data_IF_300011841226
#
_entry.id   IF_300011841226
#
_cell.length_a   1.000
_cell.length_b   1.000
_cell.length_c   1.000
_cell.angle_alpha   90.00
_cell.angle_beta   90.00
_cell.angle_gamma   90.00
#
_symmetry.space_group_name_H-M   'P 1'
#
loop_
_entity.id
_entity.type
_entity.pdbx_description
1 polymer ?
#
# COMPACT_ATOMS: atom_id res chain seq x y z
N UNK A 1 31.49 46.63 2.75
CA UNK A 1 29.99 46.30 2.23
C UNK A 1 29.74 46.75 1.06
N UNK A 2 29.79 45.83 -0.45
CA UNK A 2 29.47 47.03 -1.35
C UNK A 2 28.13 46.57 -1.78
N UNK A 3 27.40 48.03 -1.86
CA UNK A 3 26.17 48.52 -2.05
C UNK A 3 25.36 47.28 -2.93
N UNK A 4 25.04 46.57 -3.60
CA UNK A 4 24.33 46.03 -4.70
C UNK A 4 23.30 47.10 -4.92
N UNK A 5 23.45 47.06 -6.55
CA UNK A 5 23.23 47.97 -7.61
C UNK A 5 21.00 47.28 -7.46
N UNK A 6 20.44 48.96 -7.55
CA UNK A 6 19.29 48.44 -7.73
C UNK A 6 18.83 47.41 -8.82
N UNK A 7 19.34 47.17 -9.87
CA UNK A 7 19.25 45.91 -11.10
C UNK A 7 19.82 44.72 -10.04
N UNK A 8 20.75 44.53 -8.98
CA UNK A 8 20.85 43.17 -8.88
C UNK A 8 19.64 42.75 -7.60
N UNK A 9 19.80 43.61 -6.95
CA UNK A 9 18.53 43.15 -6.36
C UNK A 9 17.10 43.20 -6.60
N UNK A 10 16.75 43.88 -7.90
CA UNK A 10 15.39 43.31 -8.89
C UNK A 10 15.48 41.73 -9.01
N UNK A 11 16.76 41.63 -9.90
CA UNK A 11 17.37 40.19 -9.89
C UNK A 11 17.22 39.20 -9.30
N UNK A 12 17.61 39.50 -7.82
CA UNK A 12 17.70 38.73 -7.36
C UNK A 12 15.92 37.95 -6.77
N UNK A 13 15.32 38.95 -6.35
CA UNK A 13 14.03 38.91 -6.08
C UNK A 13 13.11 38.39 -6.95
N UNK A 14 13.64 38.55 -8.61
CA UNK A 14 12.68 37.39 -9.29
C UNK A 14 13.40 36.13 -9.77
N UNK A 15 14.61 35.89 -9.25
CA UNK A 15 14.75 34.49 -9.39
C UNK A 15 14.61 33.77 -7.69
N UNK A 16 14.72 34.62 -6.97
CA UNK A 16 14.16 34.51 -5.51
C UNK A 16 12.34 33.16 -5.78
N UNK A 17 11.88 34.63 -6.11
CA UNK A 17 10.62 34.26 -6.37
C UNK A 17 9.94 32.81 -7.46
N UNK A 18 10.96 32.83 -8.61
CA UNK A 18 10.66 31.75 -9.67
C UNK A 18 11.08 30.38 -8.79
N UNK A 19 12.25 30.39 -7.91
CA UNK A 19 12.61 29.27 -7.31
C UNK A 19 12.09 28.74 -6.13
N UNK A 20 11.56 29.82 -5.38
CA UNK A 20 10.00 29.10 -4.84
C UNK A 20 9.19 28.84 -5.38
N UNK A 21 8.33 29.49 -6.17
CA UNK A 21 7.25 28.81 -6.92
C UNK A 21 8.05 27.26 -7.35
N UNK A 22 9.10 27.22 -8.45
CA UNK A 22 9.57 25.70 -8.66
C UNK A 22 9.64 24.56 -7.67
N UNK A 23 9.90 25.32 -6.22
CA UNK A 23 10.08 24.29 -5.27
C UNK A 23 8.57 23.89 -4.96
N UNK A 24 7.50 25.02 -4.80
CA UNK A 24 6.37 24.81 -4.27
C UNK A 24 5.05 23.59 -5.67
N UNK A 25 6.00 23.95 -6.43
CA UNK A 25 4.84 23.43 -7.85
C UNK A 25 5.40 21.25 -7.93
N UNK A 26 6.77 21.12 -7.62
CA UNK A 26 7.53 20.42 -7.06
C UNK A 26 6.98 19.53 -5.84
N UNK A 27 6.95 20.41 -4.66
CA UNK A 27 6.39 19.78 -3.53
C UNK A 27 4.67 19.33 -3.95
N UNK A 28 3.70 20.36 -4.67
CA UNK A 28 2.32 20.09 -5.06
C UNK A 28 2.29 19.08 -5.77
N UNK A 29 3.27 18.77 -6.85
CA UNK A 29 3.23 17.73 -8.08
C UNK A 29 3.20 16.31 -6.87
N UNK A 30 4.50 16.37 -5.91
CA UNK A 30 4.68 14.96 -5.22
C UNK A 30 3.78 14.50 -4.38
N UNK A 31 3.04 15.50 -3.53
CA UNK A 31 1.95 15.74 -3.10
C UNK A 31 0.76 14.73 -3.75
N UNK A 32 0.42 15.54 -4.75
CA UNK A 32 -0.81 14.56 -5.50
C UNK A 32 -0.32 13.47 -6.11
N UNK A 33 0.64 13.13 -6.35
CA UNK A 33 1.18 11.85 -7.42
C UNK A 33 1.14 10.93 -5.88
N UNK A 34 1.65 11.11 -4.88
CA UNK A 34 1.96 9.76 -3.71
C UNK A 34 0.34 9.86 -3.15
N UNK A 35 -0.27 10.78 -3.49
CA UNK A 35 -2.00 10.50 -3.04
C UNK A 35 -2.83 9.52 -4.10
N UNK A 36 -2.05 9.89 -5.42
CA UNK A 36 -2.98 9.53 -6.48
C UNK A 36 -2.83 7.92 -6.74
N UNK A 37 -1.21 7.96 -6.24
CA UNK A 37 -0.60 6.53 -6.40
C UNK A 37 -0.67 5.10 -5.46
N UNK A 38 -0.83 6.09 -4.09
CA UNK A 38 -1.34 5.60 -3.12
C UNK A 38 -3.37 4.75 -3.33
N UNK A 39 -4.16 5.32 -3.50
CA UNK A 39 -5.62 5.61 -4.15
C UNK A 39 -5.56 4.51 -5.19
N UNK A 40 -4.40 4.34 -6.13
CA UNK A 40 -4.72 3.19 -7.20
C UNK A 40 -4.02 1.78 -6.13
N UNK A 41 -3.15 1.86 -5.46
CA UNK A 41 -2.73 0.28 -4.80
C UNK A 41 -3.60 -0.10 -4.58
N UNK A 42 -4.31 0.98 -3.35
CA UNK A 42 -5.47 0.13 -2.62
C UNK A 42 -6.50 -0.18 -3.53
N UNK A 43 -7.03 0.29 -4.61
CA UNK A 43 -8.33 -0.02 -5.52
C UNK A 43 -8.01 -1.36 -6.45
N UNK A 44 -6.08 -1.65 -6.43
CA UNK A 44 -5.99 -2.50 -7.51
C UNK A 44 -6.18 -3.89 -6.16
N UNK A 45 -5.80 -3.61 -5.25
CA UNK A 45 -5.65 -4.70 -3.76
C UNK A 45 -6.97 -4.90 -3.81
N UNK A 46 -7.76 -4.66 -3.60
CA UNK A 46 -9.33 -4.57 -3.42
C UNK A 46 -10.39 -5.54 -4.40
N UNK A 47 -9.98 -5.29 -5.79
CA UNK A 47 -10.19 -6.10 -6.75
C UNK A 47 -9.43 -6.95 -6.89
N UNK A 48 -8.30 -7.25 -6.67
CA UNK A 48 -7.92 -8.42 -6.99
C UNK A 48 -7.86 -9.29 -5.51
N UNK A 49 -8.14 -8.90 -4.19
CA UNK A 49 -8.92 -9.70 -3.27
C UNK A 49 -10.34 -10.30 -3.45
N UNK A 50 -10.67 -9.26 -4.33
CA UNK A 50 -12.75 -9.70 -4.90
C UNK A 50 -12.30 -10.83 -5.52
N UNK A 51 -11.64 -10.85 -6.60
CA UNK A 51 -11.49 -11.68 -7.73
C UNK A 51 -11.15 -13.34 -7.17
N UNK A 52 -10.34 -13.16 -5.78
CA UNK A 52 -9.85 -14.20 -5.07
C UNK A 52 -10.78 -14.80 -4.44
N UNK A 53 -11.32 -13.95 -3.94
CA UNK A 53 -12.41 -14.45 -2.80
C UNK A 53 -13.85 -15.39 -3.79
N UNK A 54 -13.58 -15.06 -4.86
CA UNK A 54 -14.82 -15.03 -5.73
C UNK A 54 -14.22 -16.91 -6.29
N UNK A 55 -13.04 -16.47 -6.28
CA UNK A 55 -12.91 -17.99 -7.07
C UNK A 55 -12.56 -18.98 -6.03
N UNK A 56 -11.96 -18.70 -4.63
CA UNK A 56 -12.68 -19.37 -3.91
C UNK A 56 -13.21 -19.72 -3.24
N UNK A 57 -14.79 -18.93 -3.19
CA UNK A 57 -16.02 -19.36 -2.87
C UNK A 57 -16.95 -20.33 -3.89
N UNK A 58 -16.22 -20.46 -4.99
CA UNK A 58 -16.71 -21.22 -6.16
C UNK A 58 -16.20 -22.60 -6.06
N UNK A 59 -14.92 -22.82 -5.58
CA UNK A 59 -14.08 -24.11 -5.55
C UNK A 59 -14.19 -24.72 -4.27
N UNK A 60 -14.62 -23.71 -3.09
CA UNK A 60 -13.62 -24.25 -1.86
C UNK A 60 -12.40 -25.05 -1.65
N UNK A 61 -11.48 -25.08 -2.34
CA UNK A 61 -9.90 -25.73 -2.28
C UNK A 61 -8.90 -24.44 -2.17
N UNK A 62 -8.07 -23.88 -1.23
CA UNK A 62 -7.44 -23.91 -0.99
C UNK A 62 -6.15 -23.65 -1.90
N UNK A 63 -5.73 -24.94 -2.46
CA UNK A 63 -5.41 -25.02 -3.14
C UNK A 63 -4.87 -24.66 -4.77
N UNK A 64 -6.35 -23.84 -4.94
CA UNK A 64 -6.73 -23.23 -6.34
C UNK A 64 -6.00 -21.62 -5.97
N UNK A 65 -5.97 -21.01 -4.56
CA UNK A 65 -5.74 -20.25 -4.24
C UNK A 65 -4.22 -19.68 -5.08
N UNK A 66 -3.31 -20.54 -5.36
CA UNK A 66 -1.84 -20.24 -6.21
C UNK A 66 -1.79 -19.99 -7.45
N UNK A 67 -3.79 -20.46 -8.08
CA UNK A 67 -3.36 -19.65 -9.61
C UNK A 67 -3.57 -18.28 -9.58
N UNK A 68 -3.84 -17.48 -8.26
CA UNK A 68 -3.79 -15.76 -8.32
C UNK A 68 -2.80 -15.59 -7.63
N UNK A 69 -1.79 -16.20 -7.32
CA UNK A 69 -0.32 -15.55 -6.85
C UNK A 69 0.70 -14.86 -7.90
N UNK A 70 0.99 -13.57 -7.75
CA UNK A 70 1.75 -13.07 -8.87
C UNK A 70 3.19 -12.70 -7.77
N UNK A 71 4.41 -12.34 -8.15
CA UNK A 71 5.56 -11.62 -7.52
C UNK A 71 4.78 -10.45 -6.94
N UNK A 72 4.17 -9.70 -6.99
CA UNK A 72 3.48 -8.56 -6.56
C UNK A 72 2.67 -8.49 -5.59
N UNK A 73 1.54 -9.80 -5.85
CA UNK A 73 0.69 -10.46 -4.90
C UNK A 73 0.68 -11.63 -3.79
N UNK A 74 0.82 -11.33 -2.66
CA UNK A 74 1.02 -12.79 -1.46
C UNK A 74 -0.83 -13.27 -1.52
N UNK A 75 -1.31 -14.11 -1.27
CA UNK A 75 -2.88 -14.58 -0.89
C UNK A 75 -2.49 -15.39 0.46
N UNK A 76 -3.11 -15.17 1.50
CA UNK A 76 -3.03 -15.84 2.67
C UNK A 76 -4.60 -16.07 3.26
N UNK A 77 -4.81 -17.21 3.21
CA UNK A 77 -6.22 -17.78 3.70
C UNK A 77 -5.87 -18.14 5.39
N UNK A 78 -6.93 -17.28 6.17
CA UNK A 78 -7.37 -17.55 7.26
C UNK A 78 -8.52 -18.46 7.81
N UNK A 79 -8.35 -19.02 8.82
CA UNK A 79 -9.42 -19.37 9.65
C UNK A 79 -9.75 -18.51 10.81
N UNK A 80 -11.32 -18.79 10.61
CA UNK A 80 -11.55 -17.39 11.58
C UNK A 80 -11.43 -17.61 13.49
N UNK A 81 -10.68 -18.67 13.51
CA UNK A 81 -9.33 -18.53 14.82
C UNK A 81 -8.50 -17.96 14.76
N UNK A 82 -8.01 -17.65 13.65
CA UNK A 82 -6.69 -16.72 12.78
C UNK A 82 -5.96 -17.56 12.49
N UNK A 83 -5.96 -19.30 12.13
CA UNK A 83 -5.24 -19.83 11.95
C UNK A 83 -4.91 -20.03 10.57
N UNK A 84 -3.46 -19.95 9.71
CA UNK A 84 -3.34 -20.03 8.70
C UNK A 84 -3.57 -21.21 7.68
N UNK A 85 -4.53 -21.20 6.81
CA UNK A 85 -5.08 -22.13 6.02
C UNK A 85 -4.30 -22.64 5.15
N UNK A 86 -3.83 -21.41 3.88
CA UNK A 86 -3.30 -21.40 3.31
C UNK A 86 -1.59 -19.67 2.99
N UNK A 87 -1.05 -20.20 2.89
CA UNK A 87 0.07 -18.76 2.69
C UNK A 87 1.13 -18.87 0.88
N UNK A 88 0.58 -18.11 0.49
CA UNK A 88 1.46 -18.49 -1.13
C UNK A 88 3.04 -18.13 -0.58
N UNK A 89 3.71 -17.25 0.12
CA UNK A 89 4.96 -17.18 0.30
C UNK A 89 5.79 -17.97 0.85
N UNK A 90 4.72 -19.08 1.69
CA UNK A 90 6.11 -20.06 2.47
C UNK A 90 5.03 -21.11 2.97
N UNK A 91 5.79 -22.22 2.50
CA UNK A 91 5.37 -23.79 3.42
C UNK A 91 5.14 -23.76 4.28
N UNK A 92 6.15 -23.25 5.18
CA UNK A 92 6.25 -23.10 6.68
C UNK A 92 5.05 -22.79 7.74
N UNK A 93 4.66 -23.34 8.68
CA UNK A 93 3.81 -22.83 9.42
C UNK A 93 4.20 -21.88 10.44
N UNK A 94 2.66 -21.05 10.08
CA UNK A 94 2.29 -19.36 10.39
C UNK A 94 2.08 -19.61 11.54
N UNK A 95 2.48 -18.16 12.34
CA UNK A 95 1.92 -17.83 13.90
C UNK A 95 0.40 -17.35 13.42
N UNK A 96 -0.21 -17.56 14.63
CA UNK A 96 -1.88 -16.96 14.59
C UNK A 96 -1.89 -15.50 14.24
N UNK A 97 -2.59 -15.00 12.99
CA UNK A 97 -2.86 -13.66 12.38
C UNK A 97 -3.82 -13.02 13.24
N UNK A 98 -4.86 -13.37 14.43
CA UNK A 98 -5.80 -12.99 14.87
C UNK A 98 -5.57 -11.81 15.36
N UNK A 99 -4.37 -11.46 15.57
CA UNK A 99 -4.17 -10.15 16.20
C UNK A 99 -3.69 -9.33 15.37
N UNK A 100 -3.29 -9.17 14.30
CA UNK A 100 -3.44 -8.45 13.05
C UNK A 100 -4.33 -7.37 12.49
N UNK A 101 -3.75 -5.98 13.13
CA UNK A 101 -4.80 -4.94 12.64
C UNK A 101 -6.11 -5.38 11.60
N UNK A 102 -5.38 -5.39 10.37
CA UNK A 102 -6.21 -6.20 9.31
C UNK A 102 -7.37 -6.76 9.06
N UNK A 103 -6.91 -7.84 10.06
CA UNK A 103 -7.60 -9.29 10.37
C UNK A 103 -8.87 -9.25 11.39
N UNK A 104 -8.52 -8.13 11.97
CA UNK A 104 -8.96 -8.05 13.39
C UNK A 104 -10.41 -6.82 12.81
N UNK A 105 -9.74 -6.03 11.70
CA UNK A 105 -11.38 -4.89 11.31
C UNK A 105 -11.58 -5.84 10.04
N UNK A 106 -11.44 -6.86 9.48
CA UNK A 106 -12.03 -7.31 8.80
C UNK A 106 -13.06 -8.10 9.22
N UNK A 107 -12.52 -9.17 10.06
CA UNK A 107 -13.56 -9.59 11.29
C UNK A 107 -14.88 -8.54 12.14
N UNK A 108 -14.41 -7.58 12.27
CA UNK A 108 -15.49 -7.14 12.97
C UNK A 108 -16.57 -5.68 11.84
N UNK A 109 -16.06 -5.58 11.09
CA UNK A 109 -16.41 -4.42 9.91
C UNK A 109 -16.86 -5.07 8.58
N UNK A 110 -16.18 -6.64 8.29
CA UNK A 110 -16.32 -7.09 7.02
C UNK A 110 -15.41 -6.89 6.16
N UNK A 111 -14.27 -5.93 6.17
CA UNK A 111 -12.94 -5.85 5.56
C UNK A 111 -11.85 -4.76 6.42
N UNK A 112 -10.80 -5.04 6.23
CA UNK A 112 -9.77 -4.19 6.97
C UNK A 112 -8.54 -4.38 6.27
N UNK A 113 -7.54 -3.31 6.78
CA UNK A 113 -6.73 -2.26 5.66
C UNK A 113 -5.37 -2.02 7.01
N UNK A 114 -4.27 -2.49 6.07
CA UNK A 114 -2.67 -2.04 7.45
C UNK A 114 -1.97 -1.75 6.29
N UNK A 115 -1.18 -1.13 6.59
CA UNK A 115 0.29 -1.16 5.77
C UNK A 115 1.20 -0.74 6.78
N UNK A 116 2.01 -1.84 6.69
CA UNK A 116 3.73 -2.27 7.24
C UNK A 116 4.81 -2.22 6.72
N UNK A 117 5.79 -2.90 7.42
CA UNK A 117 7.37 -2.68 6.80
C UNK A 117 7.09 -4.48 6.71
N UNK A 118 6.96 -4.91 5.77
CA UNK A 118 7.33 -6.49 5.37
C UNK A 118 8.69 -7.46 6.14
N UNK A 119 8.45 -7.60 7.29
CA UNK A 119 9.74 -8.41 7.48
C UNK A 119 10.20 -9.32 6.67
N UNK A 120 9.61 -10.19 5.51
CA UNK A 120 10.07 -10.94 5.09
C UNK A 120 9.75 -10.06 2.84
N UNK A 121 9.86 -9.13 3.16
CA UNK A 121 10.12 -8.53 1.87
C UNK A 121 10.82 -7.08 1.65
N UNK A 122 11.21 -6.96 3.23
CA UNK A 122 12.16 -5.33 3.39
C UNK A 122 11.53 -4.25 2.94
N UNK A 123 10.34 -4.08 2.69
CA UNK A 123 9.65 -2.52 1.99
C UNK A 123 7.99 -2.98 2.70
N UNK A 124 7.54 -1.43 2.25
CA UNK A 124 6.21 -1.47 3.09
C UNK A 124 5.29 -2.05 2.14
N UNK A 125 4.53 -2.70 2.77
CA UNK A 125 3.45 -3.57 1.92
C UNK A 125 2.37 -3.31 2.65
N UNK A 126 1.18 -3.36 1.93
CA UNK A 126 -0.25 -3.30 1.66
C UNK A 126 -0.83 -4.38 2.20
N UNK A 127 -1.57 -4.47 3.10
CA UNK A 127 -2.43 -5.59 3.64
C UNK A 127 -4.00 -5.03 3.48
N UNK A 128 -4.79 -5.95 3.18
CA UNK A 128 -6.23 -5.79 2.49
C UNK A 128 -7.04 -7.33 2.94
N UNK A 129 -7.58 -7.56 4.02
CA UNK A 129 -8.17 -8.71 4.44
C UNK A 129 -9.75 -8.40 4.07
N UNK A 130 -10.57 -9.13 3.73
CA UNK A 130 -11.97 -9.63 3.72
C UNK A 130 -12.85 -10.97 4.27
N UNK A 131 -13.59 -10.58 4.64
CA UNK A 131 -14.55 -11.71 5.31
C UNK A 131 -15.51 -12.42 4.32
#
# INVERSE_FOLDING_TARGET
>A
MKLRSMEEKISYRLFLMGFLGLIFTAALCIFVFHKAFTAQAWSGLERETDLVRAGYEQTGDPAQLSAFVTDDLRVTLISQDGSVLFESATDQPMENHLTRPEIRDAIANGEGRDIRDSQTMGYETYYYAVR
#
